data_IF_558537593556
#
_entry.id   IF_558537593556
#
_cell.length_a   1.000
_cell.length_b   1.000
_cell.length_c   1.000
_cell.angle_alpha   90.00
_cell.angle_beta   90.00
_cell.angle_gamma   90.00
#
_symmetry.space_group_name_H-M   'P 1'
#
loop_
_entity.id
_entity.type
_entity.pdbx_description
1 polymer ?
#
# COMPACT_ATOMS: atom_id res chain seq x y z
N UNK A 1 -22.81 -29.02 -5.13
CA UNK A 1 -21.84 -29.38 -3.56
C UNK A 1 -21.49 -27.56 -3.45
N UNK A 2 -22.17 -27.50 -2.10
CA UNK A 2 -22.32 -26.08 -1.95
C UNK A 2 -20.69 -25.75 -1.25
N UNK A 3 -20.57 -24.31 -1.71
CA UNK A 3 -19.30 -23.85 -1.52
C UNK A 3 -19.51 -22.98 -0.02
N UNK A 4 -18.78 -23.41 1.06
CA UNK A 4 -18.51 -23.19 2.09
C UNK A 4 -18.41 -21.68 1.74
N UNK A 5 -18.62 -20.63 1.94
CA UNK A 5 -18.61 -18.91 1.99
C UNK A 5 -17.94 -19.00 3.43
N UNK A 6 -16.54 -18.63 3.41
CA UNK A 6 -15.52 -18.45 4.79
C UNK A 6 -16.06 -17.10 5.09
N UNK A 7 -16.88 -16.44 5.55
CA UNK A 7 -17.17 -15.63 6.59
C UNK A 7 -15.84 -15.38 6.99
N UNK A 8 -14.74 -14.80 6.68
CA UNK A 8 -13.99 -14.24 7.78
C UNK A 8 -14.76 -12.71 8.33
N UNK A 9 -14.76 -13.22 9.70
CA UNK A 9 -16.08 -11.59 9.87
C UNK A 9 -14.87 -11.20 11.00
N UNK A 10 -14.55 -10.11 10.11
CA UNK A 10 -13.49 -9.28 11.83
C UNK A 10 -14.00 -9.50 12.75
N UNK A 11 -12.93 -9.54 13.38
CA UNK A 11 -13.24 -10.51 14.67
C UNK A 11 -13.71 -9.01 16.12
N UNK A 12 -14.50 -8.92 16.46
CA UNK A 12 -15.39 -8.14 17.46
C UNK A 12 -14.77 -7.69 18.40
N UNK A 13 -13.44 -7.24 18.12
CA UNK A 13 -12.69 -6.46 19.21
C UNK A 13 -13.12 -5.15 19.09
N UNK A 14 -13.40 -4.46 19.97
CA UNK A 14 -13.55 -3.20 19.97
C UNK A 14 -12.53 -2.28 19.87
N UNK A 15 -12.33 -1.43 18.39
CA UNK A 15 -11.16 -1.09 18.14
C UNK A 15 -10.77 0.00 19.16
N UNK A 16 -9.17 0.23 19.86
CA UNK A 16 -8.66 1.02 20.30
C UNK A 16 -9.33 2.21 20.56
N UNK A 17 -9.39 2.91 18.87
CA UNK A 17 -10.35 4.70 19.12
C UNK A 17 -11.19 4.35 17.78
N UNK A 18 -11.96 5.29 17.49
CA UNK A 18 -13.07 5.80 16.51
C UNK A 18 -12.31 6.69 15.70
N UNK A 19 -11.07 7.21 16.23
CA UNK A 19 -9.69 8.27 15.21
C UNK A 19 -9.23 7.61 14.49
N UNK A 20 -9.74 7.62 13.43
CA UNK A 20 -8.48 6.90 12.18
C UNK A 20 -7.21 7.76 12.44
N UNK A 21 -6.90 9.09 13.05
CA UNK A 21 -4.89 9.48 12.56
C UNK A 21 -4.92 8.99 14.07
N UNK A 22 -5.48 8.98 15.21
CA UNK A 22 -4.90 7.95 16.70
C UNK A 22 -4.95 6.86 16.01
N UNK A 23 -5.34 6.19 15.28
CA UNK A 23 -5.42 4.45 15.14
C UNK A 23 -3.96 4.90 14.28
N UNK A 24 -3.52 5.53 13.17
CA UNK A 24 -2.64 5.80 12.57
C UNK A 24 -0.96 6.25 13.45
N UNK A 25 -1.25 6.73 14.36
CA UNK A 25 -0.26 7.18 14.95
C UNK A 25 -0.05 5.75 16.35
N UNK A 26 -1.19 5.28 16.68
CA UNK A 26 -0.39 4.11 17.33
C UNK A 26 0.10 2.79 16.29
N UNK A 27 -0.27 2.68 15.15
CA UNK A 27 0.69 1.88 13.97
C UNK A 27 1.98 2.08 13.67
N UNK A 28 2.02 3.83 13.87
CA UNK A 28 3.10 4.18 13.68
C UNK A 28 4.67 3.94 14.59
N UNK A 29 3.72 4.75 16.03
CA UNK A 29 4.50 3.95 16.98
C UNK A 29 5.28 2.68 17.62
N UNK A 30 4.10 1.20 16.90
CA UNK A 30 4.46 0.03 16.82
C UNK A 30 5.64 0.07 15.55
N UNK A 31 5.49 0.13 14.67
CA UNK A 31 6.49 0.39 13.23
C UNK A 31 7.88 1.15 13.85
N UNK A 32 8.09 1.95 14.53
CA UNK A 32 8.98 2.92 15.00
C UNK A 32 9.86 2.37 15.88
N UNK A 33 9.36 1.35 17.00
CA UNK A 33 9.66 -0.32 17.87
C UNK A 33 10.23 -1.35 16.67
N UNK A 34 10.19 -1.74 15.09
CA UNK A 34 10.49 -2.45 14.87
C UNK A 34 12.12 -1.89 13.82
N UNK A 35 12.78 -0.68 14.18
CA UNK A 35 13.38 -0.31 13.51
C UNK A 35 14.81 -1.03 14.05
N UNK A 36 16.20 -1.50 13.55
CA UNK A 36 17.08 -1.39 13.81
C UNK A 36 18.47 -0.73 14.35
N UNK A 37 19.35 -1.27 15.34
CA UNK A 37 20.20 0.03 15.59
C UNK A 37 20.86 1.04 14.30
N UNK A 38 20.40 0.33 12.92
CA UNK A 38 21.10 1.10 12.02
C UNK A 38 19.82 2.30 11.16
N UNK A 39 18.94 1.89 11.94
CA UNK A 39 17.43 2.99 11.35
C UNK A 39 16.61 1.84 10.08
N UNK A 40 17.35 0.65 9.85
CA UNK A 40 16.71 -0.32 8.74
C UNK A 40 15.61 -1.02 9.01
N UNK A 41 14.40 -1.49 8.54
CA UNK A 41 13.65 -2.28 8.60
C UNK A 41 13.32 -2.90 7.82
N UNK A 42 13.54 -4.47 7.92
CA UNK A 42 13.22 -5.62 6.58
C UNK A 42 14.30 -5.35 5.40
N UNK A 43 13.37 -5.26 4.59
CA UNK A 43 13.89 -4.87 2.78
C UNK A 43 13.99 -3.63 2.45
N UNK A 44 14.50 -3.07 1.15
CA UNK A 44 14.26 -1.59 0.73
C UNK A 44 12.40 -1.48 1.02
N UNK A 45 11.70 -2.23 0.35
CA UNK A 45 10.67 -1.47 0.35
C UNK A 45 9.42 -1.17 1.91
N UNK A 46 10.04 -2.32 2.86
CA UNK A 46 9.66 -2.26 3.96
C UNK A 46 10.22 -0.86 4.74
N UNK A 47 11.60 -0.62 4.35
CA UNK A 47 12.51 0.90 4.71
C UNK A 47 11.54 2.21 4.20
N UNK A 48 10.93 1.95 2.71
CA UNK A 48 10.02 2.84 2.01
C UNK A 48 8.58 2.97 2.60
N UNK A 49 8.04 2.10 2.93
CA UNK A 49 7.26 1.96 3.32
C UNK A 49 7.03 2.85 4.45
N UNK A 50 7.73 2.28 5.82
CA UNK A 50 7.87 2.54 7.14
C UNK A 50 8.15 3.81 6.79
N UNK A 51 9.01 4.75 6.17
CA UNK A 51 9.43 5.89 6.42
C UNK A 51 7.98 6.96 5.70
N UNK A 52 6.94 6.66 4.58
CA UNK A 52 5.79 6.72 3.83
C UNK A 52 4.87 6.90 5.25
N UNK A 53 4.45 5.58 6.06
CA UNK A 53 3.81 5.39 6.87
C UNK A 53 4.19 6.25 8.55
N UNK A 54 5.65 7.08 8.85
CA UNK A 54 5.94 7.44 9.67
C UNK A 54 5.31 9.31 9.31
N UNK A 55 5.42 9.70 8.28
CA UNK A 55 5.64 10.98 7.81
C UNK A 55 3.95 11.00 7.34
N UNK A 56 3.33 10.19 6.99
CA UNK A 56 1.35 10.08 7.17
C UNK A 56 0.78 10.26 8.16
N UNK A 57 1.59 9.40 9.44
CA UNK A 57 0.90 9.96 10.90
C UNK A 57 1.12 11.18 11.33
N UNK A 58 2.05 11.80 11.27
CA UNK A 58 3.09 12.76 11.21
C UNK A 58 3.91 12.60 12.83
N UNK A 59 3.85 11.57 13.25
CA UNK A 59 4.32 10.90 14.87
C UNK A 59 5.88 10.42 14.15
N UNK A 60 6.21 10.04 15.42
CA UNK A 60 7.80 9.25 15.35
C UNK A 60 8.88 9.56 14.86
N UNK A 61 9.32 10.78 14.85
CA UNK A 61 10.11 12.00 14.35
C UNK A 61 11.74 11.56 14.06
N UNK A 62 12.13 10.82 15.56
CA UNK A 62 13.54 9.99 15.45
C UNK A 62 13.23 8.92 14.98
N UNK A 63 12.78 8.29 15.02
CA UNK A 63 12.75 7.05 13.85
C UNK A 63 12.24 6.92 12.29
N UNK A 64 12.13 8.60 12.07
CA UNK A 64 11.35 8.72 10.55
C UNK A 64 12.83 9.35 10.35
N UNK A 65 13.88 9.75 10.99
CA UNK A 65 15.21 10.65 11.25
C UNK A 65 16.03 9.09 10.40
N UNK A 66 15.90 8.35 11.16
CA UNK A 66 16.96 7.09 11.29
C UNK A 66 16.50 6.41 10.01
N UNK A 67 15.11 5.73 9.93
CA UNK A 67 15.13 5.33 8.26
C UNK A 67 15.65 6.79 7.25
N UNK A 68 15.13 7.62 7.35
CA UNK A 68 15.75 8.92 6.25
C UNK A 68 17.38 8.50 6.32
N UNK A 69 17.72 8.34 7.62
CA UNK A 69 19.76 8.73 7.29
C UNK A 69 19.78 7.36 6.58
N UNK A 70 19.34 6.09 6.83
CA UNK A 70 19.55 4.62 6.36
C UNK A 70 19.26 4.41 4.36
N UNK A 71 17.96 5.58 4.22
CA UNK A 71 17.78 5.65 2.84
C UNK A 71 18.64 6.38 2.33
N UNK A 72 19.29 7.67 2.55
CA UNK A 72 19.95 8.09 2.24
C UNK A 72 21.50 7.94 1.88
N UNK A 73 21.87 6.52 2.54
CA UNK A 73 23.10 6.10 2.69
C UNK A 73 23.01 4.97 1.68
N UNK A 74 21.63 4.41 1.97
CA UNK A 74 21.25 2.73 0.40
C UNK A 74 20.32 3.06 -0.62
N UNK A 75 20.14 4.42 -1.21
CA UNK A 75 19.80 4.63 -2.22
C UNK A 75 19.94 4.22 -3.57
N UNK A 76 21.17 3.81 -3.78
CA UNK A 76 21.12 2.92 -5.09
C UNK A 76 20.56 1.51 -5.40
N UNK A 77 20.35 0.79 -3.80
CA UNK A 77 20.18 -0.67 -3.62
C UNK A 77 18.56 -0.53 -3.22
N UNK A 78 18.10 0.39 -2.93
CA UNK A 78 16.99 0.60 -2.79
C UNK A 78 16.24 0.88 -3.94
N UNK A 79 16.65 1.37 -5.24
CA UNK A 79 15.72 2.05 -6.31
C UNK A 79 16.25 1.01 -7.21
N UNK A 80 16.93 -0.33 -6.93
CA UNK A 80 17.07 -1.62 -7.79
C UNK A 80 16.62 -2.61 -8.01
N UNK A 81 16.95 -3.83 -8.64
CA UNK A 81 16.33 -4.89 -8.54
C UNK A 81 17.96 -5.69 -8.51
N UNK A 82 19.02 -4.81 -8.32
CA UNK A 82 19.92 -5.50 -8.82
C UNK A 82 20.78 -5.73 -10.47
N UNK A 83 19.23 -5.29 -11.50
CA UNK A 83 19.19 -5.63 -12.69
C UNK A 83 19.17 -4.01 -13.66
N UNK A 84 18.20 -3.62 -13.21
CA UNK A 84 17.48 -2.15 -13.73
C UNK A 84 16.75 -1.48 -12.63
N UNK A 85 16.70 -0.21 -12.75
CA UNK A 85 15.63 0.52 -11.66
C UNK A 85 14.14 -0.08 -11.53
N UNK A 86 13.79 0.32 -10.78
CA UNK A 86 12.30 0.03 -9.98
C UNK A 86 11.81 1.09 -9.79
N UNK A 87 10.67 1.52 -10.80
CA UNK A 87 9.74 2.79 -11.04
C UNK A 87 9.33 2.76 -9.83
N UNK A 88 8.75 1.56 -9.26
CA UNK A 88 7.56 1.93 -7.92
C UNK A 88 8.57 2.43 -6.80
N UNK A 89 9.97 1.72 -6.65
CA UNK A 89 10.32 2.18 -5.34
C UNK A 89 11.26 3.54 -5.52
N UNK A 90 11.57 4.40 -7.15
CA UNK A 90 11.95 5.40 -7.21
C UNK A 90 10.85 6.53 -7.15
N UNK A 91 9.43 6.46 -7.06
CA UNK A 91 8.43 7.13 -7.12
C UNK A 91 8.23 7.03 -5.56
N UNK A 92 8.21 6.31 -4.75
CA UNK A 92 8.10 6.04 -3.02
C UNK A 92 9.31 6.78 -2.84
N UNK A 93 10.58 6.32 -3.08
CA UNK A 93 11.84 7.29 -2.42
C UNK A 93 11.62 8.70 -2.71
N UNK A 94 11.01 8.93 -3.87
CA UNK A 94 11.01 10.81 -4.09
C UNK A 94 9.62 11.17 -3.67
N UNK A 95 8.76 10.00 -2.94
CA UNK A 95 7.48 11.18 -1.92
C UNK A 95 8.13 10.92 -0.58
N UNK A 96 9.20 10.14 -0.05
CA UNK A 96 9.63 10.65 1.12
C UNK A 96 10.82 11.15 1.28
N UNK A 97 11.50 11.26 0.17
CA UNK A 97 12.66 12.21 -0.46
C UNK A 97 12.22 13.93 -0.12
N UNK A 98 10.68 14.12 -0.41
CA UNK A 98 10.05 15.40 -0.41
C UNK A 98 9.58 15.71 0.69
N UNK A 99 8.72 14.82 1.66
CA UNK A 99 8.31 14.74 2.46
C UNK A 99 9.19 15.23 3.87
N UNK A 100 10.40 14.34 3.56
CA UNK A 100 11.42 14.78 4.54
C UNK A 100 12.43 16.45 4.73
N UNK A 101 11.99 17.22 3.32
CA UNK A 101 12.45 18.57 2.86
C UNK A 101 13.97 17.96 2.03
N UNK A 102 14.30 16.88 1.98
CA UNK A 102 14.98 16.75 0.75
C UNK A 102 14.84 16.91 -0.86
N UNK A 103 16.06 17.57 -1.36
CA UNK A 103 15.92 17.53 -2.87
C UNK A 103 16.09 16.50 -3.74
N UNK A 104 15.16 15.61 -4.12
CA UNK A 104 15.00 14.43 -4.85
C UNK A 104 16.44 14.15 -6.25
N UNK A 105 16.49 15.52 -6.93
CA UNK A 105 17.62 15.61 -8.08
C UNK A 105 18.60 15.41 -6.88
N UNK A 106 19.33 15.50 -6.11
CA UNK A 106 20.63 15.33 -5.58
C UNK A 106 20.39 14.79 -4.01
N UNK A 107 19.73 13.48 -4.02
CA UNK A 107 19.67 12.61 -2.93
C UNK A 107 20.29 11.89 -2.57
N UNK A 108 20.61 11.81 -0.69
CA UNK A 108 21.77 10.99 0.02
C UNK A 108 22.97 11.66 -0.63
N UNK A 109 23.90 11.02 0.28
CA UNK A 109 25.75 11.31 -0.28
C UNK A 109 26.22 10.97 -1.45
N UNK A 110 25.32 10.18 -2.12
CA UNK A 110 25.52 10.13 -3.68
C UNK A 110 25.21 11.55 -4.81
N UNK A 111 24.47 12.09 -4.48
CA UNK A 111 23.65 12.98 -4.84
C UNK A 111 23.01 12.66 -5.88
N UNK A 112 22.45 11.63 -5.95
CA UNK A 112 21.76 10.75 -6.61
C UNK A 112 20.43 11.55 -7.18
N UNK A 113 20.62 11.62 -8.77
CA UNK A 113 19.27 12.05 -9.45
C UNK A 113 18.04 11.35 -9.15
N UNK A 114 17.09 11.24 -8.51
CA UNK A 114 16.53 9.91 -8.09
C UNK A 114 15.19 10.22 -9.15
N UNK A 115 14.92 11.58 -9.75
CA UNK A 115 14.01 12.12 -10.82
C UNK A 115 14.62 11.94 -11.68
N UNK A 116 15.70 12.11 -12.39
CA UNK A 116 15.86 11.75 -13.60
C UNK A 116 16.31 10.57 -13.87
N UNK A 117 16.24 9.39 -12.94
CA UNK A 117 16.21 8.09 -13.04
C UNK A 117 15.19 7.25 -13.07
N UNK A 118 13.76 8.19 -12.43
CA UNK A 118 12.35 7.56 -12.93
C UNK A 118 12.04 7.77 -14.31
N UNK A 119 12.69 9.02 -14.78
CA UNK A 119 12.48 9.56 -16.08
C UNK A 119 12.80 8.73 -16.84
N UNK A 120 14.45 8.23 -16.82
CA UNK A 120 15.59 7.29 -17.98
C UNK A 120 14.18 5.96 -17.83
N UNK A 121 13.36 5.34 -16.88
CA UNK A 121 12.96 4.16 -16.89
C UNK A 121 11.63 4.02 -18.12
N UNK A 122 11.18 5.47 -18.51
CA UNK A 122 9.77 5.55 -18.96
C UNK A 122 10.03 4.97 -20.56
N UNK A 123 9.33 4.24 -20.98
CA UNK A 123 8.93 3.46 -22.43
C UNK A 123 10.06 2.14 -22.23
N UNK A 124 10.58 1.87 -21.13
CA UNK A 124 11.58 0.80 -21.29
C UNK A 124 11.25 -0.80 -21.95
N UNK A 125 9.53 -0.93 -21.38
CA UNK A 125 9.15 -2.35 -21.17
C UNK A 125 8.11 -1.85 -22.89
N UNK A 126 6.94 -0.32 -22.76
CA UNK A 126 6.41 -0.68 -23.72
C UNK A 126 6.25 1.11 -23.36
N UNK A 127 5.73 1.93 -24.44
CA UNK A 127 5.75 3.07 -24.78
C UNK A 127 4.64 3.50 -23.74
N UNK A 128 4.79 4.96 -22.78
CA UNK A 128 4.26 5.69 -21.71
C UNK A 128 4.74 4.83 -20.54
N UNK A 129 5.05 3.17 -20.67
CA UNK A 129 5.05 2.32 -19.44
C UNK A 129 6.63 2.91 -18.34
N UNK A 130 6.07 3.04 -17.27
CA UNK A 130 7.57 3.21 -16.72
C UNK A 130 8.29 1.52 -16.48
N UNK A 131 9.52 1.68 -16.64
CA UNK A 131 10.25 0.31 -16.31
C UNK A 131 10.18 -0.84 -17.51
N UNK A 132 11.38 -1.62 -17.22
CA UNK A 132 11.52 -2.70 -18.05
C UNK A 132 11.10 -3.71 -17.73
N UNK A 133 10.94 -4.33 -16.16
CA UNK A 133 10.12 -5.33 -15.55
C UNK A 133 8.22 -5.49 -15.86
N UNK A 134 8.63 -7.18 -16.28
CA UNK A 134 7.08 -7.39 -16.78
C UNK A 134 5.96 -6.86 -16.18
N UNK A 135 4.66 -6.21 -16.05
CA UNK A 135 4.03 -5.59 -15.92
C UNK A 135 2.77 -6.30 -15.65
N UNK A 136 3.00 -7.45 -16.00
CA UNK A 136 1.52 -8.26 -15.20
C UNK A 136 0.38 -8.21 -14.54
N UNK A 137 1.59 -7.62 -13.09
CA UNK A 137 0.77 -7.61 -11.83
C UNK A 137 1.26 -6.22 -11.25
N UNK A 138 1.62 -6.00 -11.44
CA UNK A 138 2.55 -4.37 -10.91
C UNK A 138 2.16 -3.19 -12.05
N UNK A 139 1.45 -3.57 -12.93
CA UNK A 139 1.98 -2.28 -14.52
C UNK A 139 1.14 -0.53 -13.77
N UNK A 140 -0.25 -0.93 -13.69
CA UNK A 140 -1.05 0.25 -13.27
C UNK A 140 -0.74 0.57 -12.16
N UNK A 141 0.16 -0.07 -10.89
CA UNK A 141 0.43 0.32 -9.51
C UNK A 141 1.37 1.11 -9.51
N UNK A 142 2.84 0.53 -10.05
CA UNK A 142 3.85 1.32 -10.67
C UNK A 142 3.77 2.31 -11.12
N UNK A 143 2.73 2.79 -12.26
CA UNK A 143 2.90 3.63 -12.92
C UNK A 143 2.10 5.01 -12.14
N UNK A 144 1.15 4.40 -10.97
CA UNK A 144 0.55 5.40 -10.25
C UNK A 144 1.86 6.12 -9.53
N UNK A 145 2.18 5.32 -8.61
CA UNK A 145 3.26 5.76 -7.73
C UNK A 145 4.76 6.41 -8.48
N UNK A 146 4.80 6.32 -9.64
CA UNK A 146 5.79 6.87 -10.51
C UNK A 146 5.22 8.06 -10.85
N UNK A 147 4.67 8.23 -11.40
CA UNK A 147 3.18 10.08 -11.61
C UNK A 147 2.98 10.28 -9.87
N UNK A 148 2.89 9.65 -8.89
CA UNK A 148 3.17 10.47 -7.51
C UNK A 148 4.12 10.86 -6.99
N UNK A 149 5.64 9.82 -7.55
CA UNK A 149 6.99 10.66 -7.28
C UNK A 149 7.27 11.87 -8.21
N UNK A 150 6.78 11.67 -9.37
CA UNK A 150 7.60 12.96 -10.56
C UNK A 150 6.93 14.14 -9.95
N UNK A 151 5.21 13.73 -9.49
CA UNK A 151 4.51 15.17 -8.98
C UNK A 151 5.07 16.32 -7.58
N UNK A 152 5.36 14.92 -7.05
CA UNK A 152 5.83 15.63 -5.82
C UNK A 152 7.20 16.04 -5.92
N UNK A 153 8.08 15.51 -6.68
CA UNK A 153 9.46 16.61 -7.38
C UNK A 153 8.82 17.80 -8.09
N UNK A 154 7.88 18.31 -8.30
CA UNK A 154 7.37 19.19 -9.14
C UNK A 154 7.77 18.88 -10.57
N UNK A 155 7.62 17.59 -10.86
CA UNK A 155 7.66 17.39 -12.51
C UNK A 155 6.10 17.98 -13.21
N UNK A 156 5.91 18.08 -14.19
CA UNK A 156 4.76 18.26 -14.61
C UNK A 156 4.47 18.01 -16.18
N UNK A 157 3.47 17.91 -16.74
CA UNK A 157 3.82 17.47 -18.50
C UNK A 157 4.26 18.89 -19.23
N UNK A 158 4.35 19.98 -18.96
CA UNK A 158 4.76 21.08 -19.21
C UNK A 158 6.40 21.41 -19.05
N UNK A 159 6.77 20.73 -18.41
CA UNK A 159 8.18 20.86 -18.03
C UNK A 159 8.86 19.94 -19.07
N UNK A 160 8.23 18.65 -18.60
CA UNK A 160 8.52 16.94 -19.19
C UNK A 160 7.14 16.55 -19.89
N UNK A 161 7.56 16.95 -21.16
CA UNK A 161 6.18 16.58 -21.99
C UNK A 161 6.21 14.99 -22.14
N UNK A 162 6.97 13.94 -22.63
CA UNK A 162 6.57 12.53 -21.99
C UNK A 162 6.03 11.94 -20.86
N UNK A 163 5.78 12.85 -19.42
CA UNK A 163 5.13 12.71 -18.60
C UNK A 163 3.22 12.69 -19.37
N UNK A 164 2.99 13.06 -20.15
CA UNK A 164 1.65 13.09 -20.62
C UNK A 164 1.47 11.59 -21.31
N UNK A 165 2.58 11.26 -22.11
CA UNK A 165 2.82 9.88 -22.28
C UNK A 165 1.85 8.61 -21.48
N UNK A 166 2.92 9.11 -20.15
CA UNK A 166 2.62 8.29 -19.14
C UNK A 166 1.14 8.18 -18.51
N UNK A 167 0.68 9.34 -18.54
CA UNK A 167 -1.04 9.69 -18.08
C UNK A 167 -1.67 9.04 -19.44
N UNK A 168 -1.50 9.54 -20.69
CA UNK A 168 -2.32 8.50 -21.45
C UNK A 168 -2.74 7.12 -21.51
N UNK A 169 -1.30 6.67 -21.40
CA UNK A 169 -0.53 5.09 -21.00
C UNK A 169 -1.97 4.77 -19.91
N UNK A 170 -1.94 4.93 -18.69
CA UNK A 170 -2.15 4.81 -17.35
C UNK A 170 -3.64 4.48 -17.78
N UNK A 171 -4.62 6.28 -18.48
CA UNK A 171 -5.91 6.28 -18.56
C UNK A 171 -6.18 5.15 -19.64
N UNK A 172 -5.65 5.05 -20.70
CA UNK A 172 -5.80 3.62 -21.88
C UNK A 172 -5.88 2.29 -20.67
N UNK A 173 -5.13 2.52 -20.04
CA UNK A 173 -5.14 0.81 -19.22
C UNK A 173 -6.62 0.45 -18.15
N UNK A 174 -7.24 1.43 -18.66
CA UNK A 174 -9.23 1.54 -17.45
C UNK A 174 -9.69 0.82 -18.01
N UNK A 175 -10.55 -0.14 -17.38
CA UNK A 175 -11.36 -1.32 -17.62
C UNK A 175 -12.47 -0.82 -18.82
N UNK A 176 -12.95 -0.19 -19.73
CA UNK A 176 -14.12 0.53 -20.57
C UNK A 176 -15.57 -0.83 -20.21
N UNK A 177 -16.25 -0.47 -20.91
CA UNK A 177 -17.23 -0.62 -21.32
C UNK A 177 -17.61 -1.99 -22.16
N UNK A 178 -16.77 -2.34 -22.66
CA UNK A 178 -16.19 -3.69 -23.03
C UNK A 178 -15.99 -4.76 -22.47
N UNK A 179 -15.58 -4.66 -21.18
CA UNK A 179 -15.83 -5.31 -19.89
C UNK A 179 -16.75 -6.01 -19.26
N UNK A 180 -16.49 -7.32 -18.64
CA UNK A 180 -17.75 -7.39 -18.03
C UNK A 180 -18.45 -6.26 -17.00
N UNK A 181 -19.31 -6.19 -16.40
CA UNK A 181 -19.84 -5.43 -15.42
C UNK A 181 -19.02 -5.12 -14.62
N UNK A 182 -18.80 -6.26 -13.89
CA UNK A 182 -18.04 -6.59 -12.56
C UNK A 182 -16.63 -5.47 -12.46
N UNK A 183 -16.01 -5.50 -13.56
CA UNK A 183 -14.92 -4.79 -13.55
C UNK A 183 -14.43 -2.98 -14.37
N UNK A 184 -15.71 -3.24 -14.95
CA UNK A 184 -15.90 -1.59 -15.21
C UNK A 184 -15.08 -0.17 -14.27
N UNK A 185 -14.80 0.40 -15.09
CA UNK A 185 -14.19 1.68 -13.68
C UNK A 185 -12.88 1.17 -13.57
N UNK A 186 -12.40 -0.30 -13.22
CA UNK A 186 -10.99 -0.76 -12.48
C UNK A 186 -9.95 -0.49 -13.21
N UNK A 187 -8.85 -1.02 -12.72
CA UNK A 187 -7.50 -1.38 -13.43
C UNK A 187 -6.99 -2.65 -13.31
N UNK A 188 -6.83 -3.14 -14.16
CA UNK A 188 -5.68 -4.55 -13.68
C UNK A 188 -4.36 -4.48 -13.89
N UNK A 189 -3.31 -4.96 -13.47
CA UNK A 189 -1.69 -4.78 -13.67
C UNK A 189 -1.11 -4.44 -15.30
N UNK A 190 -1.58 -4.94 -16.12
CA UNK A 190 -1.54 -4.69 -17.45
C UNK A 190 -2.55 -5.45 -18.78
N UNK A 191 -2.27 -4.41 -19.59
CA UNK A 191 -3.28 -4.91 -20.59
C UNK A 191 -3.13 -4.30 -22.01
N UNK A 192 -2.23 -5.76 -22.73
CA UNK A 192 -1.46 -5.23 -23.94
C UNK A 192 -2.31 -4.92 -25.22
N UNK A 193 -3.58 -4.89 -24.88
CA UNK A 193 -4.26 -5.06 -25.84
C UNK A 193 -5.75 -4.01 -25.36
N UNK A 194 -5.66 -3.05 -24.91
CA UNK A 194 -6.85 -1.91 -24.24
C UNK A 194 -8.07 -1.66 -25.28
N UNK A 195 -8.01 -2.14 -26.45
CA UNK A 195 -9.25 -2.63 -27.02
C UNK A 195 -10.14 -3.57 -26.95
N UNK A 196 -9.64 -4.61 -26.14
CA UNK A 196 -9.97 -6.09 -25.49
C UNK A 196 -10.88 -5.43 -24.09
N UNK A 197 -11.48 -6.52 -23.48
CA UNK A 197 -11.86 -6.66 -22.44
C UNK A 197 -11.32 -6.77 -21.40
N UNK A 198 -11.11 -6.30 -20.13
CA UNK A 198 -10.63 -6.83 -18.75
C UNK A 198 -11.12 -7.96 -18.66
N UNK A 199 -10.35 -9.18 -18.45
CA UNK A 199 -10.68 -10.47 -17.86
C UNK A 199 -9.91 -10.74 -16.99
N UNK A 200 -9.95 -11.94 -16.13
CA UNK A 200 -9.76 -12.75 -15.14
C UNK A 200 -8.76 -13.47 -15.87
N UNK A 201 -7.62 -13.76 -15.74
CA UNK A 201 -6.50 -14.68 -16.27
C UNK A 201 -6.62 -16.22 -15.51
N UNK A 202 -7.09 -17.00 -15.96
CA UNK A 202 -7.11 -18.34 -15.11
C UNK A 202 -5.99 -18.92 -15.01
N UNK A 203 -4.68 -18.46 -15.29
CA UNK A 203 -3.44 -18.99 -15.69
C UNK A 203 -2.56 -18.32 -14.80
N UNK A 204 -2.64 -17.04 -15.05
CA UNK A 204 -1.73 -15.78 -14.43
C UNK A 204 -2.80 -15.29 -12.83
N UNK A 205 -4.01 -15.35 -13.17
CA UNK A 205 -4.54 -15.00 -12.10
C UNK A 205 -4.89 -13.25 -11.85
N UNK A 206 -4.06 -12.98 -12.86
CA UNK A 206 -3.97 -11.26 -13.33
C UNK A 206 -5.73 -11.17 -13.52
N UNK A 207 -6.37 -10.02 -12.61
CA UNK A 207 -7.80 -9.87 -12.99
C UNK A 207 -7.44 -7.97 -12.52
N UNK A 208 -8.26 -7.52 -13.12
CA UNK A 208 -9.07 -5.87 -12.19
C UNK A 208 -9.11 -6.27 -10.06
N UNK A 209 -8.79 -5.42 -10.18
CA UNK A 209 -8.25 -5.80 -8.67
C UNK A 209 -8.45 -3.98 -7.93
N UNK A 210 -8.48 -3.84 -6.57
CA UNK A 210 -8.38 -2.54 -5.97
C UNK A 210 -7.31 -2.04 -5.69
N UNK A 211 -5.92 -2.47 -5.84
CA UNK A 211 -4.73 -1.99 -5.37
C UNK A 211 -4.20 -1.01 -6.38
N UNK A 212 -4.34 -1.98 -7.53
CA UNK A 212 -3.96 -1.04 -9.43
C UNK A 212 -5.14 -0.08 -9.60
N UNK A 213 -6.72 -0.05 -8.94
CA UNK A 213 -7.02 0.69 -9.44
C UNK A 213 -7.10 2.20 -8.21
N UNK A 214 -6.34 1.79 -6.99
CA UNK A 214 -6.76 2.83 -5.89
C UNK A 214 -5.43 3.70 -6.23
N UNK A 215 -3.75 3.38 -6.80
CA UNK A 215 -2.88 3.48 -6.85
C UNK A 215 -2.75 4.74 -8.64
N UNK A 216 -3.46 3.89 -9.76
CA UNK A 216 -4.46 4.51 -10.59
C UNK A 216 -4.70 6.06 -10.48
N UNK A 217 -6.16 6.08 -9.44
CA UNK A 217 -6.74 6.76 -9.48
C UNK A 217 -5.68 8.41 -8.38
N UNK A 218 -5.17 8.03 -7.20
CA UNK A 218 -4.47 8.46 -7.00
C UNK A 218 -3.26 9.20 -7.86
N UNK A 219 -2.39 8.71 -8.54
CA UNK A 219 -1.25 9.06 -9.69
C UNK A 219 -2.12 9.81 -10.68
N UNK A 220 -3.51 9.77 -10.72
CA UNK A 220 -4.26 10.76 -11.93
C UNK A 220 -4.58 11.77 -11.30
N UNK A 221 -5.32 11.76 -9.88
CA UNK A 221 -6.15 12.88 -9.43
C UNK A 221 -4.59 13.97 -8.95
N UNK A 222 -3.21 13.69 -8.38
CA UNK A 222 -2.43 14.24 -8.10
C UNK A 222 -1.93 15.15 -9.26
N UNK A 223 -1.85 14.37 -10.73
CA UNK A 223 -1.80 14.88 -11.53
C UNK A 223 -2.88 16.23 -12.58
N UNK A 224 -3.89 16.45 -11.60
CA UNK A 224 -5.05 17.07 -12.27
C UNK A 224 -5.82 16.42 -13.28
N UNK A 225 -5.84 15.10 -13.64
CA UNK A 225 -6.87 14.15 -13.97
C UNK A 225 -7.50 13.57 -13.85
N UNK A 226 -8.90 13.92 -13.88
CA UNK A 226 -9.95 13.34 -12.90
C UNK A 226 -10.76 12.26 -14.32
N UNK A 227 -10.67 11.83 -15.25
CA UNK A 227 -10.74 10.98 -16.21
C UNK A 227 -11.00 9.54 -16.25
N UNK A 228 -12.26 9.21 -15.70
CA UNK A 228 -11.94 7.64 -15.21
C UNK A 228 -12.73 8.01 -13.94
N UNK A 229 -12.14 8.78 -12.83
CA UNK A 229 -12.19 8.78 -11.47
C UNK A 229 -13.53 8.24 -11.27
N UNK A 230 -15.08 8.83 -11.52
CA UNK A 230 -16.15 8.27 -11.48
C UNK A 230 -16.34 6.90 -11.32
N UNK A 231 -15.84 6.41 -13.03
CA UNK A 231 -16.24 5.24 -12.96
C UNK A 231 -15.12 4.37 -12.16
N UNK A 232 -14.39 4.63 -11.25
CA UNK A 232 -13.35 3.77 -10.32
C UNK A 232 -14.17 4.11 -9.12
N UNK A 233 -14.67 5.24 -8.57
CA UNK A 233 -15.35 5.22 -7.76
C UNK A 233 -16.86 4.32 -7.78
N UNK A 234 -16.99 3.92 -8.71
CA UNK A 234 -18.51 2.78 -9.24
C UNK A 234 -18.25 2.00 -8.78
N UNK A 235 -16.97 1.61 -9.46
CA UNK A 235 -16.03 0.34 -9.10
C UNK A 235 -16.05 -0.30 -7.85
N UNK A 236 -15.23 0.70 -6.80
CA UNK A 236 -15.25 0.65 -5.37
C UNK A 236 -16.26 0.59 -4.62
N UNK A 237 -17.26 1.01 -5.10
CA UNK A 237 -18.68 1.09 -4.39
C UNK A 237 -19.28 -0.54 -4.66
N UNK A 238 -19.12 -0.77 -6.03
CA UNK A 238 -19.28 -1.85 -6.24
C UNK A 238 -19.00 -3.38 -5.30
N UNK A 239 -17.43 -3.01 -5.22
CA UNK A 239 -16.71 -4.21 -4.24
C UNK A 239 -16.65 -4.24 -3.42
N UNK A 240 -17.24 -2.87 -2.76
CA UNK A 240 -16.96 -2.39 -0.88
C UNK A 240 -18.12 -3.74 -0.11
N UNK A 241 -17.38 -4.48 0.65
CA UNK A 241 -17.71 -5.97 1.68
C UNK A 241 -19.20 -5.09 2.59
N UNK A 242 -19.31 -5.65 3.24
CA UNK A 242 -20.67 -5.11 4.34
C UNK A 242 -20.38 -4.82 5.42
N UNK A 243 -18.73 -5.47 5.52
CA UNK A 243 -18.07 -4.82 6.97
C UNK A 243 -17.62 -3.24 6.22
N UNK A 244 -17.66 -2.42 5.42
CA UNK A 244 -17.81 -1.18 4.88
C UNK A 244 -15.80 -0.89 4.16
N UNK A 245 -15.00 -2.25 3.94
CA UNK A 245 -13.70 -2.77 4.37
C UNK A 245 -14.04 -2.99 2.12
N UNK A 246 -12.67 -3.36 2.15
CA UNK A 246 -12.34 -3.55 0.60
C UNK A 246 -11.42 -4.61 0.25
N UNK A 247 -11.58 -5.64 -0.67
CA UNK A 247 -11.08 -6.97 -0.64
C UNK A 247 -10.20 -6.58 -1.98
N UNK A 248 -8.99 -7.22 -2.28
CA UNK A 248 -7.75 -7.06 -2.79
C UNK A 248 -8.71 -7.61 -4.89
N UNK A 249 -9.45 -8.29 -4.22
CA UNK A 249 -10.00 -8.92 -5.14
C UNK A 249 -11.46 -9.23 -5.16
N UNK A 250 -12.36 -9.23 -6.16
CA UNK A 250 -13.92 -9.31 -5.61
C UNK A 250 -13.86 -10.72 -5.04
N UNK A 251 -14.67 -11.15 -4.13
CA UNK A 251 -14.79 -12.35 -3.48
C UNK A 251 -14.02 -13.01 -2.47
N UNK A 252 -12.67 -11.70 -2.13
CA UNK A 252 -11.80 -12.83 -1.04
C UNK A 252 -12.23 -12.30 0.09
N UNK A 253 -12.55 -10.58 0.38
CA UNK A 253 -12.68 -10.55 1.53
C UNK A 253 -12.17 -8.99 1.89
N UNK A 254 -12.61 -8.40 3.01
CA UNK A 254 -11.72 -7.44 3.20
C UNK A 254 -10.56 -7.28 3.55
N UNK A 255 -9.72 -6.70 3.35
CA UNK A 255 -8.22 -6.70 3.85
C UNK A 255 -7.69 -5.26 4.45
N UNK A 256 -6.99 -4.90 5.13
CA UNK A 256 -6.38 -3.63 5.59
C UNK A 256 -5.66 -2.97 4.53
N UNK A 257 -4.78 -4.09 4.13
CA UNK A 257 -3.70 -2.90 2.81
C UNK A 257 -4.71 -2.79 2.06
N UNK A 258 -5.82 -3.28 1.32
CA UNK A 258 -6.57 -2.77 0.31
C UNK A 258 -7.72 -1.68 0.75
N UNK A 259 -8.33 -1.96 1.68
CA UNK A 259 -9.18 -0.97 2.69
C UNK A 259 -8.17 0.58 2.29
N UNK A 260 -6.83 0.59 3.32
CA UNK A 260 -6.47 1.80 3.01
C UNK A 260 -5.72 1.79 1.96
N UNK A 261 -5.12 1.69 0.68
CA UNK A 261 -5.19 2.15 -0.49
C UNK A 261 -6.65 2.68 -0.98
N UNK A 262 -7.74 2.22 -1.10
CA UNK A 262 -9.06 2.62 -1.63
C UNK A 262 -8.96 3.78 -0.46
N UNK A 263 -9.00 4.19 0.78
CA UNK A 263 -9.41 5.00 1.37
C UNK A 263 -8.82 6.37 1.05
N UNK A 264 -7.12 6.14 0.76
CA UNK A 264 -6.37 7.09 0.15
C UNK A 264 -6.61 7.51 -1.40
N UNK A 265 -7.17 6.66 -2.09
CA UNK A 265 -7.60 6.98 -3.53
C UNK A 265 -8.99 7.66 -2.70
N UNK A 266 -9.73 7.30 -2.13
CA UNK A 266 -10.97 8.10 -2.07
C UNK A 266 -10.67 10.04 -1.46
N UNK A 267 -10.17 9.63 -0.48
CA UNK A 267 -9.39 11.16 0.01
C UNK A 267 -8.80 11.55 -0.88
N UNK A 268 -7.68 11.18 -2.11
CA UNK A 268 -6.86 11.83 -3.40
C UNK A 268 -8.00 12.55 -4.31
N UNK A 269 -9.31 11.97 -4.69
CA UNK A 269 -10.57 12.50 -5.37
C UNK A 269 -11.31 12.92 -4.80
N UNK A 270 -11.07 13.85 -3.47
CA UNK A 270 -11.91 14.30 -2.46
C UNK A 270 -13.40 13.83 -2.28
N UNK A 271 -13.20 12.96 -2.23
CA UNK A 271 -14.47 12.05 -1.29
C UNK A 271 -14.02 11.97 0.43
N UNK A 272 -14.94 11.93 0.52
CA UNK A 272 -14.99 11.39 2.25
C UNK A 272 -15.22 10.33 2.52
N UNK A 273 -14.50 9.31 3.15
CA UNK A 273 -14.72 7.94 3.31
C UNK A 273 -15.95 7.71 4.49
N UNK A 274 -16.29 8.61 5.30
CA UNK A 274 -17.14 8.62 5.96
C UNK A 274 -18.38 8.88 5.81
N UNK A 275 -18.72 9.52 4.36
CA UNK A 275 -19.72 10.03 3.66
C UNK A 275 -20.55 9.01 3.83
N UNK A 276 -22.50 9.06 2.84
CA UNK A 276 -22.90 8.21 3.06
C UNK A 276 -22.99 7.02 1.81
N UNK A 277 -21.93 7.73 0.80
CA UNK A 277 -21.69 6.68 -0.56
C UNK A 277 -21.14 5.99 0.25
N UNK A 278 -20.08 5.79 0.83
CA UNK A 278 -19.29 5.09 1.58
C UNK A 278 -19.94 4.40 3.10
N UNK A 279 -20.49 4.52 3.58
CA UNK A 279 -21.07 4.03 4.97
C UNK A 279 -22.51 3.39 4.68
N UNK A 280 -23.23 3.42 3.18
CA UNK A 280 -24.18 2.66 2.96
C UNK A 280 -25.05 1.24 3.39
N UNK A 281 -24.05 0.62 3.23
CA UNK A 281 -24.10 -0.65 4.31
C UNK A 281 -24.44 -0.75 5.98
N UNK A 282 -23.46 0.47 6.62
CA UNK A 282 -23.56 0.30 7.92
C UNK A 282 -22.40 0.93 8.21
N UNK A 283 -21.02 0.39 8.49
CA UNK A 283 -19.81 0.68 8.46
C UNK A 283 -19.45 1.21 7.18
N UNK A 284 -18.17 2.79 7.83
CA UNK A 284 -17.85 3.11 7.16
C UNK A 284 -15.96 2.11 6.28
N UNK A 285 -15.80 2.27 5.41
CA UNK A 285 -14.14 2.14 4.93
C UNK A 285 -13.13 2.27 6.38
N UNK A 286 -13.15 3.31 6.96
CA UNK A 286 -12.57 3.70 8.47
C UNK A 286 -13.14 2.49 9.48
N UNK A 287 -13.83 2.64 9.73
CA UNK A 287 -14.38 1.46 10.53
C UNK A 287 -14.14 -0.11 10.63
N UNK A 288 -14.25 -0.11 9.03
CA UNK A 288 -13.83 -1.87 8.62
C UNK A 288 -12.06 -1.72 9.23
N UNK A 289 -11.08 -0.68 8.39
CA UNK A 289 -10.19 -0.57 8.39
C UNK A 289 -9.44 -0.60 10.28
N UNK A 290 -10.12 -0.28 10.92
CA UNK A 290 -9.86 0.05 12.54
C UNK A 290 -10.00 -0.96 13.08
N UNK A 291 -11.28 -2.41 12.47
CA UNK A 291 -11.08 -3.34 13.21
C UNK A 291 -9.97 -4.28 12.96
N UNK A 292 -8.92 -4.41 12.29
CA UNK A 292 -7.64 -4.84 11.97
C UNK A 292 -6.95 -4.39 13.54
N UNK A 293 -6.89 -3.32 13.99
CA UNK A 293 -6.04 -2.57 14.52
C UNK A 293 -6.09 -3.81 16.11
N UNK A 294 -4.40 -4.23 16.43
CA UNK A 294 -4.48 -5.30 17.88
C UNK A 294 -4.84 -3.77 18.80
N UNK A 295 -5.84 -4.23 19.61
CA UNK A 295 -6.05 -3.24 20.97
C UNK A 295 -5.52 -4.12 22.01
N UNK A 296 -6.13 -3.34 23.41
CA UNK A 296 -5.68 -3.74 24.40
C UNK A 296 -5.82 -5.44 24.97
N UNK A 297 -6.67 -6.06 24.76
CA UNK A 297 -6.98 -7.60 24.51
C UNK A 297 -4.96 -8.42 24.06
N UNK A 298 -4.39 -7.87 23.32
CA UNK A 298 -2.89 -8.16 22.77
C UNK A 298 -1.94 -7.71 23.77
N UNK A 299 -0.86 -8.74 23.37
CA UNK A 299 0.00 -8.12 24.36
C UNK A 299 1.00 -7.00 23.93
N UNK A 300 1.32 -6.42 25.25
CA UNK A 300 2.02 -4.89 25.29
C UNK A 300 2.83 -4.77 23.47
N UNK A 301 3.54 -4.86 23.52
CA UNK A 301 4.54 -4.73 22.26
C UNK A 301 3.89 -5.21 21.07
N UNK A 302 2.55 -5.80 21.14
CA UNK A 302 1.64 -6.02 20.18
C UNK A 302 0.94 -4.79 19.69
N UNK A 303 0.40 -3.99 20.62
CA UNK A 303 -0.70 -2.72 20.60
C UNK A 303 -0.37 -1.82 19.38
N UNK A 304 -1.67 -1.31 18.50
CA UNK A 304 -1.92 -0.31 17.97
C UNK A 304 -0.80 -1.19 16.61
N UNK A 305 -0.62 -2.40 16.24
CA UNK A 305 -0.02 -2.91 14.92
C UNK A 305 -1.47 -3.21 14.03
N UNK A 306 -1.61 -3.13 12.86
CA UNK A 306 -2.38 -4.00 12.16
C UNK A 306 -2.54 -5.09 12.19
N UNK A 307 -3.53 -6.43 12.27
CA UNK A 307 -3.42 -7.44 12.21
C UNK A 307 -4.17 -8.08 10.43
N UNK A 308 -4.14 -8.90 10.20
CA UNK A 308 -4.66 -9.53 8.41
C UNK A 308 -5.07 -10.50 8.50
N UNK A 309 -6.46 -11.16 7.55
CA UNK A 309 -7.03 -12.41 7.63
C UNK A 309 -6.05 -13.30 7.26
N UNK A 310 -4.44 -12.89 7.16
CA UNK A 310 -3.33 -14.00 7.06
C UNK A 310 -2.52 -13.98 8.24
N UNK A 311 -2.64 -13.14 9.73
CA UNK A 311 -1.80 -13.48 10.42
C UNK A 311 -2.43 -13.77 11.81
N UNK A 312 -3.67 -14.52 11.03
CA UNK A 312 -4.49 -15.32 12.77
C UNK A 312 -3.99 -14.33 13.80
N UNK A 313 -4.74 -13.27 13.76
CA UNK A 313 -4.44 -12.08 14.61
C UNK A 313 -3.40 -11.41 15.48
N UNK A 314 -2.17 -11.71 14.82
CA UNK A 314 -1.29 -11.33 14.95
C UNK A 314 -0.65 -10.39 14.31
N UNK A 315 0.29 -9.07 14.84
CA UNK A 315 0.86 -8.02 13.89
C UNK A 315 1.42 -8.75 13.07
N UNK A 316 0.61 -7.29 11.90
CA UNK A 316 1.73 -7.81 10.36
C UNK A 316 1.85 -6.46 9.98
N UNK A 317 3.51 -6.61 9.88
CA UNK A 317 4.23 -5.13 9.28
C UNK A 317 3.53 -5.03 8.52
N UNK A 318 3.56 -5.59 7.18
CA UNK A 318 2.98 -5.30 5.47
C UNK A 318 1.86 -4.34 5.72
N UNK A 319 0.65 -5.55 6.49
CA UNK A 319 -0.78 -4.68 6.96
C UNK A 319 -0.29 -3.02 7.40
N UNK A 320 0.63 -3.01 8.60
CA UNK A 320 0.65 -2.00 9.15
C UNK A 320 0.83 -0.58 8.54
N UNK A 321 2.10 -1.04 7.75
CA UNK A 321 2.78 -0.15 6.98
C UNK A 321 1.71 0.59 5.99
N UNK A 322 0.55 -0.09 5.30
CA UNK A 322 -0.05 0.16 4.31
C UNK A 322 -1.59 1.15 5.23
N UNK A 323 -1.92 0.44 6.31
CA UNK A 323 -2.92 1.02 7.26
C UNK A 323 -2.45 2.24 8.04
N UNK A 324 -1.89 2.64 7.82
CA UNK A 324 -1.30 4.07 8.70
C UNK A 324 -1.76 4.86 8.14
N UNK A 325 -0.84 5.07 6.47
CA UNK A 325 -1.38 6.01 5.33
C UNK A 325 -2.85 5.98 5.20
N UNK A 326 -3.66 5.38 5.62
CA UNK A 326 -4.82 4.91 4.81
C UNK A 326 -6.06 5.57 6.49
N UNK A 327 -5.57 5.38 7.42
CA UNK A 327 -6.19 5.66 8.95
C UNK A 327 -5.63 7.14 9.03
N UNK A 328 -4.56 7.72 8.56
CA UNK A 328 -4.12 9.40 8.77
C UNK A 328 -4.98 9.99 7.82
N UNK A 329 -5.60 9.25 6.74
CA UNK A 329 -6.95 10.12 6.00
C UNK A 329 -6.18 11.14 4.63
N UNK A 330 -4.79 10.47 4.75
CA UNK A 330 -3.55 11.71 3.27
C UNK A 330 -4.05 10.76 2.37
N UNK A 331 -3.16 11.88 0.96
CA UNK A 331 -3.18 11.72 0.34
C UNK A 331 -1.85 11.94 -0.62
N UNK A 332 -1.34 10.89 -1.36
CA UNK A 332 0.01 11.65 -1.51
C UNK A 332 -0.07 12.63 -2.92
N UNK A 333 1.00 13.41 -3.36
CA UNK A 333 2.25 13.51 -2.38
C UNK A 333 1.95 14.10 -1.51
N UNK A 334 2.34 13.90 -0.41
CA UNK A 334 2.55 14.58 0.86
C UNK A 334 3.71 15.97 0.43
N UNK A 335 3.58 17.37 1.36
CA UNK A 335 4.47 18.26 1.52
C UNK A 335 5.49 18.10 2.49
N UNK A 336 6.32 18.62 2.28
CA UNK A 336 7.36 18.58 3.84
C UNK A 336 6.49 18.32 4.94
N UNK A 337 7.56 17.41 5.58
CA UNK A 337 6.36 17.22 7.04
C UNK A 337 7.29 17.36 7.93
N UNK A 338 6.98 18.39 9.15
CA UNK A 338 7.15 18.45 10.37
C UNK A 338 6.56 17.25 11.60
N UNK A 339 7.55 16.14 12.18
CA UNK A 339 6.76 15.15 12.35
C UNK A 339 7.73 15.65 14.28
N UNK A 340 6.17 15.30 14.81
CA UNK A 340 6.27 14.99 16.59
C UNK A 340 7.25 14.21 17.28
N UNK A 341 8.48 14.44 17.71
CA UNK A 341 9.12 13.50 18.09
C UNK A 341 8.62 11.89 18.67
N UNK A 342 7.11 11.90 19.46
CA UNK A 342 6.54 10.52 19.38
C UNK A 342 5.27 10.74 19.11
N UNK A 343 4.42 9.72 18.86
CA UNK A 343 3.11 9.39 19.01
C UNK A 343 2.38 9.43 20.20
N UNK A 344 1.35 8.84 20.18
CA UNK A 344 0.55 8.39 21.14
C UNK A 344 0.71 7.29 21.62
N UNK A 345 0.38 6.70 22.45
CA UNK A 345 0.84 5.16 22.74
C UNK A 345 -0.91 4.48 23.09
N UNK A 346 -1.37 3.68 22.82
CA UNK A 346 -2.50 2.92 23.27
C UNK A 346 -2.99 2.98 24.88
N UNK A 347 -4.17 3.71 25.35
CA UNK A 347 -4.23 3.82 27.05
C UNK A 347 -5.18 2.69 26.96
N UNK A 348 -4.53 1.40 27.42
CA UNK A 348 -5.82 0.57 28.16
C UNK A 348 -5.97 0.72 29.47
N UNK A 349 -6.08 1.77 30.60
CA UNK A 349 -6.26 1.43 31.70
C UNK A 349 -5.52 0.96 32.39
N UNK A 350 -5.09 1.54 33.32
CA UNK A 350 -4.55 0.52 34.71
C UNK A 350 -5.01 -0.62 35.31
N UNK A 351 -5.17 -1.80 34.02
CA UNK A 351 -5.50 -3.61 34.67
C UNK A 351 -4.39 -3.74 35.46
N UNK A 352 -4.65 -4.04 36.97
CA UNK A 352 -3.55 -4.35 37.97
C UNK A 352 -2.46 -4.95 37.29
N UNK A 353 -1.21 -4.31 37.50
CA UNK A 353 0.03 -4.73 37.45
C UNK A 353 0.37 -6.50 37.92
N UNK A 354 0.68 -7.64 37.37
CA UNK A 354 1.22 -8.25 38.45
C UNK A 354 2.70 -8.62 37.71
N UNK A 355 3.90 -7.53 38.06
CA UNK A 355 5.39 -7.59 37.94
C UNK A 355 6.33 -7.43 36.68
N UNK A 356 6.59 -6.41 36.68
CA UNK A 356 8.45 -6.61 36.89
C UNK A 356 9.19 -7.39 36.33
N UNK A 357 8.87 -7.58 34.77
CA UNK A 357 10.25 -8.21 34.20
C UNK A 357 11.23 -7.76 33.61
N UNK A 358 12.57 -7.26 33.78
CA UNK A 358 13.56 -7.71 33.28
C UNK A 358 13.42 -7.61 31.99
N UNK A 359 14.97 -7.24 30.85
CA UNK A 359 14.69 -7.72 29.27
C UNK A 359 15.13 -9.10 29.48
N UNK A 360 14.23 -10.06 29.09
CA UNK A 360 14.42 -11.57 28.27
C UNK A 360 14.60 -11.37 26.57
N UNK A 361 15.89 -11.68 26.26
CA UNK A 361 16.70 -11.82 24.38
C UNK A 361 15.59 -12.54 23.78
N UNK A 362 15.75 -12.11 22.70
CA UNK A 362 15.65 -12.91 21.34
C UNK A 362 14.43 -13.97 21.46
N UNK A 363 13.68 -13.65 20.71
CA UNK A 363 13.90 -13.79 18.72
C UNK A 363 12.91 -12.28 18.69
N UNK A 364 13.34 -11.73 17.44
CA UNK A 364 12.70 -10.56 16.74
C UNK A 364 11.64 -11.06 16.13
N UNK A 365 10.80 -10.41 16.14
CA UNK A 365 9.28 -10.86 15.51
C UNK A 365 9.36 -11.17 14.10
N UNK A 366 9.12 -12.32 13.56
CA UNK A 366 9.11 -12.40 12.38
C UNK A 366 8.35 -11.88 11.61
N UNK A 367 9.73 -11.06 10.66
CA UNK A 367 9.74 -10.05 9.76
C UNK A 367 9.06 -11.08 8.23
N UNK A 368 7.70 -10.80 8.06
CA UNK A 368 7.62 -11.26 6.70
C UNK A 368 8.60 -10.51 5.55
N UNK A 369 9.68 -11.29 4.88
CA UNK A 369 9.90 -10.10 3.86
C UNK A 369 9.45 -10.56 2.48
N UNK A 370 9.63 -8.87 1.69
CA UNK A 370 8.97 -8.81 1.08
C UNK A 370 8.49 -9.79 -0.36
N UNK A 371 7.80 -10.20 -1.22
CA UNK A 371 7.39 -10.49 -2.71
C UNK A 371 6.85 -9.37 -3.09
N UNK A 372 6.90 -7.98 -3.28
CA UNK A 372 6.40 -7.20 -4.44
C UNK A 372 7.34 -7.57 -5.43
N UNK A 373 8.78 -8.09 -5.67
CA UNK A 373 8.91 -8.71 -6.41
C UNK A 373 8.69 -10.33 -6.85
N UNK A 374 7.63 -10.75 -6.09
CA UNK A 374 6.99 -11.75 -7.17
C UNK A 374 5.48 -11.69 -6.87
N UNK A 375 4.48 -11.30 -8.24
CA UNK A 375 3.41 -11.92 -8.44
C UNK A 375 2.84 -12.82 -7.27
N UNK A 376 1.75 -12.97 -6.76
CA UNK A 376 1.08 -13.94 -6.47
C UNK A 376 0.94 -14.85 -7.08
N UNK A 377 2.15 -16.06 -6.61
CA UNK A 377 2.32 -17.16 -7.07
C UNK A 377 0.50 -17.49 -6.82
N UNK A 378 -0.03 -17.87 -7.07
CA UNK A 378 -1.41 -19.16 -7.81
C UNK A 378 -0.98 -19.97 -6.87
N UNK A 379 -1.26 -20.40 -5.60
CA UNK A 379 -1.75 -21.38 -4.74
C UNK A 379 -2.95 -21.70 -4.95
N UNK A 380 -3.28 -22.25 -5.84
CA UNK A 380 -4.76 -23.17 -6.20
C UNK A 380 -4.45 -24.27 -5.15
N UNK A 381 -5.80 -24.11 -4.56
CA UNK A 381 -6.57 -25.25 -3.33
C UNK A 381 -5.63 -25.95 -3.67
N UNK A 382 -5.04 -26.31 -1.82
CA UNK A 382 -4.66 -27.22 -1.50
C UNK A 382 -5.83 -28.40 -0.97
N UNK A 383 -6.07 -29.56 -2.36
CA UNK A 383 -6.95 -30.56 -2.19
C UNK A 383 -5.79 -31.20 -1.61
N UNK A 384 -6.56 -31.24 -0.42
CA UNK A 384 -6.24 -32.97 0.88
C UNK A 384 -6.57 -33.92 -0.05
N UNK A 385 -5.78 -34.60 -0.33
CA UNK A 385 -5.55 -36.08 -0.85
C UNK A 385 -4.29 -37.17 -0.42
N UNK A 386 -4.44 -37.56 0.82
CA UNK A 386 -4.03 -38.68 1.31
C UNK A 386 -3.10 -39.45 0.44
N UNK A 387 -1.90 -39.71 0.39
CA UNK A 387 -1.31 -41.02 -0.03
C UNK A 387 -0.03 -40.82 -1.56
N UNK A 388 1.04 -40.86 -0.45
CA UNK A 388 2.44 -41.09 -1.03
C UNK A 388 2.36 -42.70 -1.69
N UNK A 389 3.17 -43.25 -2.27
CA UNK A 389 4.49 -43.40 -3.20
C UNK A 389 3.88 -43.27 -4.50
N UNK A 390 4.97 -42.79 -5.80
CA UNK A 390 5.90 -43.36 -6.42
C UNK A 390 5.48 -42.63 -8.08
N UNK A 391 7.00 -41.64 -8.07
CA UNK A 391 7.81 -42.09 -9.78
C UNK A 391 7.49 -41.86 -11.20
N UNK A 392 8.32 -40.96 -11.58
CA UNK A 392 8.95 -41.43 -12.94
C UNK A 392 7.95 -41.24 -14.21
N UNK A 393 7.94 -39.71 -15.04
CA UNK A 393 7.91 -39.72 -16.25
C UNK A 393 8.53 -38.06 -16.50
#
# INVERSE_FOLDING_TARGET
MLLSVWSITAIGAEPLTDDPRQAAEYGAGWLAGLLDGDGSVGDAGANLSTALALASSRTEGDAFDAVMGWLRANAESVISDGSADMPGRLGRLILVAVAAGDDPRAFGSGSLDLVGRLQATLGSHSGGLFGAQDPTYDGAFRQGLALLGLRAAGVTPSDWPPMQDAIDWLIAQQCGAESPPEFRGAWMGYRSDTGAPCLSDPVTFAAPDTNQTALAVQGLEANGVSSGTDSALDYFELVQEDDGGFPFQQGYGSDPNSTALVIQALVSAGQDPRSSRWSAAGPSPYESLLSWQLGCDSPVGERGAFSSPFSDSSPDAFATVDAVPGAAGVAYPLPPVDLEPNGSTPDCGDGDDPGDRTPAGDDPPKVATSTEDRAPAASGPAVAVTGDPQFTG
#
